data_IF_386390734360
#
_entry.id   IF_386390734360
#
_cell.length_a   1.000
_cell.length_b   1.000
_cell.length_c   1.000
_cell.angle_alpha   90.00
_cell.angle_beta   90.00
_cell.angle_gamma   90.00
#
_symmetry.space_group_name_H-M   'P 1'
#
loop_
_entity.id
_entity.type
_entity.pdbx_description
1 polymer ?
#
# COMPACT_ATOMS: atom_id res chain seq x y z
N UNK A 1 25.18 -32.63 49.16
CA UNK A 1 24.29 -31.79 49.43
C UNK A 1 24.96 -30.42 49.87
N UNK A 2 25.39 -29.67 49.08
CA UNK A 2 26.26 -28.21 49.05
C UNK A 2 25.31 -27.33 48.70
N UNK A 3 24.57 -26.47 49.86
CA UNK A 3 23.24 -25.43 49.28
C UNK A 3 23.74 -24.36 48.34
N UNK A 4 22.87 -23.64 47.58
CA UNK A 4 23.69 -22.49 46.76
C UNK A 4 23.89 -21.18 46.64
N UNK A 5 24.51 -20.65 46.26
CA UNK A 5 24.76 -19.02 46.49
C UNK A 5 25.37 -18.42 44.88
N UNK A 6 24.04 -18.44 43.60
CA UNK A 6 24.72 -17.84 42.88
C UNK A 6 24.32 -16.26 42.90
N UNK A 7 25.71 -15.57 43.12
CA UNK A 7 25.32 -14.31 43.25
C UNK A 7 25.09 -13.62 41.76
N UNK A 8 23.61 -12.80 41.52
CA UNK A 8 23.44 -11.79 40.59
C UNK A 8 24.78 -10.87 40.32
N UNK A 9 25.38 -10.71 39.59
CA UNK A 9 26.60 -9.24 38.88
C UNK A 9 26.18 -9.17 37.38
N UNK A 10 25.72 -8.02 37.13
CA UNK A 10 25.80 -7.21 35.59
C UNK A 10 25.03 -7.26 35.07
N UNK A 11 24.18 -6.19 35.73
CA UNK A 11 23.28 -5.73 34.81
C UNK A 11 23.11 -3.87 34.71
N UNK A 12 24.77 -3.66 34.18
CA UNK A 12 25.03 -2.29 34.40
C UNK A 12 25.74 -2.47 32.91
N UNK A 13 24.79 -1.52 32.11
CA UNK A 13 25.73 -1.41 30.57
C UNK A 13 24.40 -1.25 29.58
N UNK A 14 23.13 -1.25 29.75
CA UNK A 14 22.28 -1.05 28.76
C UNK A 14 22.37 0.54 28.76
N UNK A 15 23.02 1.15 27.30
CA UNK A 15 23.02 2.64 27.07
C UNK A 15 21.17 2.97 27.42
N UNK A 16 21.39 4.31 27.50
CA UNK A 16 19.97 5.11 27.54
C UNK A 16 18.95 5.40 26.15
N UNK A 17 19.75 5.01 24.96
CA UNK A 17 19.43 4.49 23.59
C UNK A 17 18.48 3.06 23.68
N UNK A 18 18.49 1.71 24.68
CA UNK A 18 17.52 0.88 24.61
C UNK A 18 16.70 1.06 25.44
N UNK A 19 16.12 2.02 26.37
CA UNK A 19 15.03 2.18 26.82
C UNK A 19 14.11 3.26 26.37
N UNK A 20 14.27 4.17 25.31
CA UNK A 20 13.34 4.66 24.47
C UNK A 20 12.28 3.89 23.28
N UNK A 21 12.74 2.31 23.78
CA UNK A 21 12.06 1.39 22.39
C UNK A 21 10.77 0.84 22.85
N UNK A 22 10.06 1.40 23.92
CA UNK A 22 9.46 0.98 25.30
C UNK A 22 8.09 1.64 25.51
N UNK A 23 7.02 2.11 24.54
CA UNK A 23 6.11 2.64 24.97
C UNK A 23 4.71 2.62 23.55
N UNK A 24 4.96 1.45 22.91
CA UNK A 24 3.74 0.99 22.31
C UNK A 24 3.19 -0.39 22.81
N UNK A 25 1.79 -0.34 22.93
CA UNK A 25 1.20 -0.94 23.68
C UNK A 25 1.67 -2.83 22.71
N UNK A 26 1.62 -3.69 23.72
CA UNK A 26 1.47 -4.93 23.04
C UNK A 26 0.63 -5.33 21.45
N UNK A 27 0.88 -4.91 20.59
CA UNK A 27 -0.27 -5.50 19.57
C UNK A 27 -0.44 -6.80 19.87
N UNK A 28 -1.21 -7.52 19.94
CA UNK A 28 -2.18 -8.76 19.85
C UNK A 28 -1.42 -10.02 18.87
N UNK A 29 -1.04 -10.73 18.70
CA UNK A 29 -0.29 -11.53 18.21
C UNK A 29 -0.22 -11.40 16.20
N UNK A 30 -1.64 -11.58 16.07
CA UNK A 30 -2.79 -11.63 15.26
C UNK A 30 -2.74 -10.28 14.32
N UNK A 31 -2.88 -9.49 14.88
CA UNK A 31 -3.03 -7.80 14.41
C UNK A 31 -0.98 -7.44 13.84
N UNK A 32 0.00 -7.52 14.67
CA UNK A 32 0.95 -7.84 14.38
C UNK A 32 1.73 -8.67 13.34
N UNK A 33 1.32 -9.59 13.16
CA UNK A 33 1.61 -10.63 11.87
C UNK A 33 0.60 -10.16 10.65
N UNK A 34 -0.80 -9.17 10.46
CA UNK A 34 -0.86 -8.98 9.91
C UNK A 34 -0.55 -7.66 9.30
N UNK A 35 -0.24 -6.64 10.30
CA UNK A 35 0.90 -5.85 9.28
C UNK A 35 2.18 -5.86 8.60
N UNK A 36 3.22 -7.34 9.49
CA UNK A 36 4.38 -7.99 8.80
C UNK A 36 3.90 -8.15 7.14
N UNK A 37 2.60 -8.51 6.87
CA UNK A 37 2.12 -8.79 5.79
C UNK A 37 2.01 -7.73 4.83
N UNK A 38 1.97 -6.58 4.95
CA UNK A 38 1.34 -5.26 3.99
C UNK A 38 2.53 -5.37 3.30
N UNK A 39 4.37 -5.48 3.46
CA UNK A 39 4.84 -5.71 2.32
C UNK A 39 4.31 -6.38 1.38
N UNK A 40 3.62 -7.78 1.70
CA UNK A 40 3.27 -8.78 0.17
C UNK A 40 2.13 -8.31 0.00
N UNK A 41 1.56 -8.05 0.77
CA UNK A 41 0.09 -7.90 0.42
C UNK A 41 -0.03 -6.47 -1.09
N UNK A 42 1.06 -5.28 -0.74
CA UNK A 42 0.88 -4.59 -1.50
C UNK A 42 0.90 -4.88 -2.80
N UNK A 43 1.64 -5.67 -3.36
CA UNK A 43 2.43 -5.98 -4.90
C UNK A 43 0.88 -5.89 -5.92
N UNK A 44 0.12 -6.70 -5.25
CA UNK A 44 -1.16 -6.93 -5.88
C UNK A 44 -2.05 -6.27 -6.78
N UNK A 45 -2.59 -5.28 -5.81
CA UNK A 45 -3.40 -4.39 -6.48
C UNK A 45 -2.78 -3.28 -6.84
N UNK A 46 -1.40 -3.06 -6.94
CA UNK A 46 -0.81 -2.05 -7.25
C UNK A 46 -0.28 -2.32 -8.62
N UNK A 47 0.01 -4.10 -8.93
CA UNK A 47 0.21 -4.37 -10.16
C UNK A 47 -1.02 -4.57 -10.94
N UNK A 48 -2.00 -4.77 -10.38
CA UNK A 48 -3.69 -4.99 -11.16
C UNK A 48 -3.97 -3.63 -11.56
N UNK A 49 -4.29 -2.37 -10.89
CA UNK A 49 -4.23 -1.35 -11.00
C UNK A 49 -3.65 -0.64 -12.26
N UNK A 50 -2.47 -0.79 -12.09
CA UNK A 50 -1.48 -0.13 -13.43
C UNK A 50 -1.72 -0.58 -14.75
N UNK A 51 -1.83 -2.27 -14.80
CA UNK A 51 -2.29 -2.92 -15.61
C UNK A 51 -3.69 -3.09 -15.87
N UNK A 52 -4.05 -2.76 -15.31
CA UNK A 52 -5.93 -1.79 -15.85
C UNK A 52 -5.68 -0.80 -16.26
N UNK A 53 -5.19 0.16 -16.38
CA UNK A 53 -5.01 1.31 -16.88
C UNK A 53 -4.25 0.66 -18.16
N UNK A 54 -3.18 0.30 -18.38
CA UNK A 54 -2.52 -0.29 -19.41
C UNK A 54 -3.10 -0.88 -20.24
N UNK A 55 -4.05 -1.82 -19.96
CA UNK A 55 -5.14 -2.61 -21.07
C UNK A 55 -6.13 -1.95 -21.50
N UNK A 56 -6.56 -1.10 -20.45
CA UNK A 56 -7.68 0.08 -21.01
C UNK A 56 -6.94 1.02 -22.29
N UNK A 57 -5.85 1.00 -22.00
CA UNK A 57 -5.22 2.52 -23.24
C UNK A 57 -5.01 1.28 -24.36
N UNK A 58 -4.38 0.11 -24.19
CA UNK A 58 -4.30 -0.80 -25.36
C UNK A 58 -5.99 -0.98 -26.03
N UNK A 59 -7.02 -0.86 -25.29
CA UNK A 59 -8.57 -1.21 -25.56
C UNK A 59 -8.40 0.41 -26.45
N UNK A 60 -7.99 1.32 -26.23
CA UNK A 60 -8.51 2.93 -27.20
C UNK A 60 -7.51 2.37 -28.07
N UNK A 61 -6.48 2.37 -28.12
CA UNK A 61 -5.59 2.05 -29.46
C UNK A 61 -6.00 1.02 -30.24
N UNK A 62 -6.26 -0.11 -29.98
CA UNK A 62 -6.41 -1.45 -30.62
C UNK A 62 -8.30 -2.02 -31.00
N UNK A 63 -8.69 -1.38 -30.30
CA UNK A 63 -10.50 -1.36 -30.28
C UNK A 63 -10.98 -2.89 -30.07
N UNK A 64 -9.96 -3.35 -29.78
CA UNK A 64 -10.08 -5.23 -29.20
C UNK A 64 -11.26 -5.13 -27.80
N UNK A 65 -11.99 -5.19 -27.67
CA UNK A 65 -12.62 -5.52 -26.46
C UNK A 65 -12.42 -6.28 -25.60
N UNK A 66 -11.31 -7.65 -25.45
CA UNK A 66 -10.98 -8.50 -24.59
C UNK A 66 -10.01 -7.83 -23.52
N UNK A 67 -9.45 -6.29 -24.22
CA UNK A 67 -8.57 -5.55 -23.25
C UNK A 67 -9.26 -4.70 -22.24
N UNK A 68 -10.48 -4.04 -22.67
CA UNK A 68 -11.95 -3.53 -22.12
C UNK A 68 -11.94 -4.51 -20.69
N UNK A 69 -12.52 -5.51 -21.40
CA UNK A 69 -12.68 -6.86 -20.17
C UNK A 69 -11.74 -7.03 -19.09
N UNK A 70 -10.40 -7.06 -19.77
CA UNK A 70 -9.33 -7.72 -19.04
C UNK A 70 -9.48 -6.31 -18.17
N UNK A 71 -9.22 -5.17 -18.28
CA UNK A 71 -9.10 -3.76 -17.82
C UNK A 71 -10.34 -3.72 -16.65
N UNK A 72 -11.59 -3.91 -16.52
CA UNK A 72 -12.53 -4.02 -15.71
C UNK A 72 -12.14 -5.20 -14.38
N UNK A 73 -11.90 -6.37 -15.23
CA UNK A 73 -11.85 -7.43 -14.05
C UNK A 73 -10.35 -7.04 -12.98
N UNK A 74 -9.32 -6.42 -13.84
CA UNK A 74 -8.54 -6.10 -13.00
C UNK A 74 -8.53 -5.06 -11.94
N UNK A 75 -9.23 -4.08 -12.15
CA UNK A 75 -9.56 -3.15 -11.50
C UNK A 75 -10.44 -3.10 -10.18
N UNK A 76 -11.61 -3.93 -10.47
CA UNK A 76 -12.27 -5.08 -9.56
C UNK A 76 -11.63 -5.41 -8.48
N UNK A 77 -10.68 -6.61 -9.27
CA UNK A 77 -9.50 -7.32 -8.18
C UNK A 77 -9.12 -6.65 -7.68
N UNK A 78 -8.50 -5.45 -8.38
CA UNK A 78 -7.24 -4.34 -7.37
C UNK A 78 -8.24 -3.67 -6.47
N UNK A 79 -9.06 -3.41 -6.68
CA UNK A 79 -10.18 -2.34 -5.66
C UNK A 79 -10.24 -3.52 -4.73
N UNK A 80 -10.18 -4.48 -4.56
CA UNK A 80 -10.59 -5.61 -3.19
C UNK A 80 -9.40 -5.55 -2.69
N UNK A 81 -8.66 -6.38 -3.56
CA UNK A 81 -7.43 -6.44 -2.79
C UNK A 81 -6.46 -5.30 -1.99
N UNK A 82 -6.71 -4.23 -2.63
CA UNK A 82 -6.18 -3.14 -1.90
C UNK A 82 -6.55 -2.62 -0.87
N UNK A 83 -8.12 -3.16 -0.34
CA UNK A 83 -8.28 -3.26 1.04
C UNK A 83 -7.65 -3.90 1.35
N UNK A 84 -7.20 -5.42 1.69
CA UNK A 84 -6.28 -5.89 2.27
C UNK A 84 -5.23 -5.31 2.53
N UNK A 85 -4.82 -4.82 1.41
CA UNK A 85 -3.54 -4.33 1.84
C UNK A 85 -2.96 -2.42 3.01
N UNK A 86 -4.01 -2.12 2.34
CA UNK A 86 -4.56 -0.50 3.24
C UNK A 86 -4.63 -1.11 4.69
N UNK A 87 -5.71 -1.77 5.17
CA UNK A 87 -5.99 -2.75 6.64
C UNK A 87 -4.98 -3.44 6.97
N UNK A 88 -3.86 -3.77 6.21
CA UNK A 88 -2.56 -4.97 6.75
C UNK A 88 -1.64 -3.30 7.31
N UNK A 89 -1.26 -2.53 6.40
CA UNK A 89 -1.13 -1.14 6.41
C UNK A 89 -1.14 -0.60 8.02
N UNK A 90 -2.26 -0.43 8.15
CA UNK A 90 -2.60 0.17 9.44
C UNK A 90 -2.16 -0.63 10.72
N UNK A 91 -2.56 -1.96 10.51
CA UNK A 91 -2.09 -2.92 11.81
C UNK A 91 -1.39 -2.30 12.05
N UNK A 92 -0.18 -1.31 11.80
CA UNK A 92 1.39 -1.37 11.97
C UNK A 92 1.53 0.17 11.72
N UNK A 93 0.76 0.99 11.33
CA UNK A 93 1.14 2.54 10.76
C UNK A 93 1.51 3.14 12.00
N UNK A 94 0.69 2.75 13.20
CA UNK A 94 1.52 3.71 14.82
C UNK A 94 2.37 3.50 15.26
N UNK A 95 3.01 1.88 15.41
CA UNK A 95 3.96 0.97 16.28
C UNK A 95 5.27 1.08 15.43
N UNK A 96 5.74 1.83 14.15
CA UNK A 96 6.80 1.81 13.90
C UNK A 96 7.64 3.56 13.80
N UNK A 97 8.69 3.47 14.71
CA UNK A 97 9.16 4.65 14.58
C UNK A 97 9.62 5.08 13.12
N UNK A 98 9.66 6.37 12.19
CA UNK A 98 9.72 6.73 11.14
C UNK A 98 11.51 7.69 11.16
N UNK A 99 12.11 7.63 10.43
CA UNK A 99 13.00 8.38 10.84
C UNK A 99 12.66 9.84 10.17
N UNK A 100 13.10 10.88 10.13
CA UNK A 100 12.58 12.71 10.06
C UNK A 100 12.99 12.14 8.45
N UNK A 101 14.28 11.98 7.52
CA UNK A 101 14.52 12.09 6.50
C UNK A 101 13.29 11.17 5.20
N UNK A 102 12.72 10.32 5.77
CA UNK A 102 11.60 9.26 5.33
C UNK A 102 10.14 9.92 5.43
N UNK A 103 10.27 10.93 6.50
CA UNK A 103 8.76 11.35 6.99
C UNK A 103 7.78 11.86 5.95
N UNK A 104 8.41 12.58 4.94
CA UNK A 104 7.49 13.10 4.21
C UNK A 104 6.83 11.97 3.19
N UNK A 105 8.06 11.19 2.70
CA UNK A 105 7.77 9.75 2.03
C UNK A 105 6.59 8.95 3.14
N UNK A 106 6.79 8.58 4.16
CA UNK A 106 5.97 7.94 4.96
C UNK A 106 4.30 8.89 4.64
N UNK A 107 4.02 10.31 4.92
CA UNK A 107 3.14 11.02 4.97
C UNK A 107 2.36 10.63 3.52
N UNK A 108 3.52 10.88 2.11
CA UNK A 108 2.49 10.54 0.87
C UNK A 108 2.37 9.20 0.52
N UNK A 109 3.46 8.15 1.26
CA UNK A 109 2.99 6.83 1.45
C UNK A 109 1.36 6.43 2.06
N UNK A 110 1.30 7.09 2.86
CA UNK A 110 -0.13 6.55 3.36
C UNK A 110 -1.02 7.20 2.69
N UNK A 111 -1.19 8.43 2.32
CA UNK A 111 -2.49 9.01 1.65
C UNK A 111 -2.46 8.63 0.35
N UNK A 112 -1.85 8.46 -0.71
CA UNK A 112 -1.72 7.42 -2.21
C UNK A 112 -2.69 6.00 -1.18
N UNK A 113 -1.67 5.18 -0.64
CA UNK A 113 -2.08 4.18 -0.09
C UNK A 113 -3.64 3.86 -0.18
N UNK A 114 -4.00 4.58 0.57
CA UNK A 114 -5.77 5.31 1.37
C UNK A 114 -6.56 5.26 -0.31
N UNK A 115 -6.36 6.53 -1.07
CA UNK A 115 -6.59 6.97 -2.25
C UNK A 115 -6.97 5.87 -3.70
N UNK A 116 -5.47 5.32 -3.21
CA UNK A 116 -5.47 4.32 -4.63
C UNK A 116 -6.96 3.05 -4.57
N UNK A 117 -6.81 2.54 -3.65
CA UNK A 117 -8.24 1.68 -3.58
C UNK A 117 -9.64 2.32 -3.55
N UNK A 118 -9.92 3.84 -3.43
CA UNK A 118 -10.94 4.57 -3.12
C UNK A 118 -11.22 4.79 -4.53
N UNK A 119 -10.34 4.73 -5.36
CA UNK A 119 -10.21 5.38 -6.31
C UNK A 119 -10.46 3.93 -7.57
N UNK A 120 -9.81 3.07 -7.74
CA UNK A 120 -9.95 1.70 -8.30
C UNK A 120 -11.44 1.44 -7.62
N UNK A 121 -12.25 1.49 -6.78
CA UNK A 121 -13.89 1.29 -6.19
C UNK A 121 -14.70 2.27 -6.80
N UNK A 122 -14.23 3.56 -6.96
CA UNK A 122 -15.03 4.34 -7.99
C UNK A 122 -14.72 3.53 -9.55
N UNK A 123 -13.75 3.80 -9.95
CA UNK A 123 -13.08 3.09 -11.20
C UNK A 123 -13.98 1.79 -11.97
N UNK A 124 -14.32 1.25 -10.38
CA UNK A 124 -14.86 -0.23 -11.16
C UNK A 124 -16.50 0.29 -11.11
N UNK A 125 -17.06 1.26 -10.22
CA UNK A 125 -18.25 1.77 -10.18
C UNK A 125 -18.85 2.08 -11.34
N UNK A 126 -17.81 3.37 -12.09
CA UNK A 126 -18.25 3.58 -13.19
C UNK A 126 -18.19 2.76 -14.31
N UNK A 127 -17.05 1.72 -13.96
CA UNK A 127 -17.14 0.78 -15.54
C UNK A 127 -18.69 -0.16 -15.38
N UNK A 128 -19.14 -0.69 -14.46
CA UNK A 128 -20.31 -1.14 -14.52
C UNK A 128 -21.37 0.09 -14.53
N UNK A 129 -21.42 0.90 -14.84
CA UNK A 129 -22.52 2.43 -15.07
C UNK A 129 -22.59 1.96 -16.37
N UNK A 130 -20.74 2.25 -17.07
CA UNK A 130 -21.17 2.15 -18.66
C UNK A 130 -21.85 1.14 -19.70
N UNK A 131 -21.57 0.00 -18.71
CA UNK A 131 -22.52 -1.40 -18.91
C UNK A 131 -24.30 -1.41 -18.95
N UNK A 132 -24.04 -0.59 -18.27
CA UNK A 132 -26.09 -0.04 -18.25
C UNK A 132 -26.26 0.91 -19.13
N UNK A 133 -25.39 2.42 -18.64
CA UNK A 133 -26.32 2.93 -19.27
C UNK A 133 -25.92 3.30 -21.05
N UNK A 134 -23.82 2.83 -21.33
CA UNK A 134 -23.81 3.51 -22.35
C UNK A 134 -23.31 4.98 -22.88
N UNK A 135 -23.43 5.42 -21.46
CA UNK A 135 -23.43 6.63 -21.77
C UNK A 135 -22.03 7.38 -22.01
N UNK A 136 -21.47 8.15 -22.96
CA UNK A 136 -19.88 8.46 -23.47
C UNK A 136 -18.83 9.31 -22.08
N UNK A 137 -19.93 10.00 -21.12
CA UNK A 137 -19.79 11.06 -19.68
C UNK A 137 -18.86 9.88 -19.05
N UNK A 138 -19.90 8.73 -18.51
CA UNK A 138 -19.47 7.75 -17.84
C UNK A 138 -18.20 6.73 -18.35
N UNK A 139 -17.96 6.92 -19.92
CA UNK A 139 -16.62 6.41 -20.12
C UNK A 139 -15.37 6.77 -19.66
N UNK A 140 -15.39 8.71 -20.33
CA UNK A 140 -14.36 9.25 -20.10
C UNK A 140 -13.83 9.08 -18.72
N UNK A 141 -14.90 9.53 -17.82
CA UNK A 141 -14.76 9.64 -16.03
C UNK A 141 -14.18 8.26 -15.34
N UNK A 142 -14.41 7.42 -16.25
CA UNK A 142 -13.81 5.39 -15.91
C UNK A 142 -12.59 5.75 -16.21
N UNK A 143 -12.29 6.30 -17.47
CA UNK A 143 -10.74 6.59 -17.52
C UNK A 143 -9.91 7.42 -17.22
N UNK A 144 -10.58 8.72 -16.69
CA UNK A 144 -9.48 9.74 -15.93
C UNK A 144 -9.49 8.87 -14.12
N UNK A 145 -10.69 8.42 -13.76
CA UNK A 145 -10.04 7.66 -12.23
C UNK A 145 -9.98 6.82 -12.77
N UNK A 146 -9.78 5.96 -13.33
CA UNK A 146 -8.62 4.55 -14.14
C UNK A 146 -7.24 5.23 -13.74
N UNK A 147 -7.07 6.02 -14.51
CA UNK A 147 -5.57 6.99 -14.14
C UNK A 147 -5.38 7.50 -13.24
N UNK A 148 -6.32 8.19 -12.58
CA UNK A 148 -5.30 8.24 -11.43
C UNK A 148 -5.25 7.61 -10.51
N UNK A 149 -6.39 6.32 -10.34
CA UNK A 149 -6.17 5.00 -9.84
C UNK A 149 -4.48 4.37 -9.88
N UNK A 150 -4.20 4.19 -10.77
CA UNK A 150 -2.86 4.16 -11.28
C UNK A 150 -1.56 4.77 -11.02
N UNK A 151 -1.61 5.65 -11.13
CA UNK A 151 -0.87 7.15 -10.58
C UNK A 151 -0.73 6.98 -8.94
N UNK A 152 -1.81 7.20 -8.27
CA UNK A 152 -1.63 6.72 -6.67
C UNK A 152 -1.34 5.46 -6.69
N UNK A 153 -1.62 4.37 -7.06
CA UNK A 153 -0.83 3.07 -7.24
C UNK A 153 0.89 3.63 -7.24
N UNK A 154 1.62 4.35 -8.14
CA UNK A 154 2.88 4.57 -8.37
C UNK A 154 3.11 5.40 -7.50
N UNK A 155 2.57 5.99 -7.26
CA UNK A 155 3.01 7.23 -5.87
C UNK A 155 3.37 6.65 -5.07
N UNK A 156 2.73 5.34 -4.66
CA UNK A 156 2.08 4.59 -2.89
C UNK A 156 3.83 4.03 -3.46
N UNK A 157 4.21 3.24 -4.57
CA UNK A 157 5.15 2.35 -4.74
C UNK A 157 5.92 2.97 -4.50
N UNK A 158 6.55 3.89 -5.33
CA UNK A 158 7.21 5.38 -5.05
C UNK A 158 8.21 5.35 -3.69
N UNK A 159 7.35 6.28 -3.10
CA UNK A 159 7.65 6.35 -1.78
C UNK A 159 7.54 5.18 -0.84
N UNK A 160 7.11 4.06 -1.17
CA UNK A 160 6.93 3.17 0.00
C UNK A 160 8.55 2.26 -0.20
N UNK A 161 8.95 2.59 -1.77
CA UNK A 161 10.56 2.16 -1.65
C UNK A 161 11.64 2.97 -0.79
N UNK A 162 11.11 4.51 -0.97
CA UNK A 162 12.04 5.42 0.00
C UNK A 162 11.98 5.36 1.12
N UNK A 163 10.64 4.59 2.06
CA UNK A 163 10.17 4.19 3.51
C UNK A 163 11.54 3.04 3.64
N UNK A 164 11.55 2.09 2.62
CA UNK A 164 12.21 1.38 2.95
C UNK A 164 14.22 1.17 2.77
N UNK A 165 14.46 1.66 1.73
CA UNK A 165 15.80 2.06 1.46
C UNK A 165 16.27 3.36 1.35
N UNK A 166 15.55 4.05 2.18
CA UNK A 166 15.89 4.99 2.70
C UNK A 166 15.65 6.29 1.64
N UNK A 167 16.00 7.99 2.07
CA UNK A 167 15.65 9.17 1.51
C UNK A 167 16.35 9.59 0.07
N UNK A 168 16.05 9.65 -0.98
CA UNK A 168 16.53 9.41 -2.85
C UNK A 168 17.31 8.25 -3.24
N UNK A 169 16.21 7.01 -2.65
CA UNK A 169 16.79 6.00 -3.21
C UNK A 169 16.70 5.83 -4.69
N UNK A 170 15.62 6.68 -5.20
CA UNK A 170 15.65 6.76 -6.63
C UNK A 170 16.46 7.65 -7.59
N UNK A 171 17.08 8.93 -6.23
CA UNK A 171 17.86 9.74 -7.54
C UNK A 171 19.18 9.26 -7.91
N UNK A 172 19.34 9.95 -9.22
CA UNK A 172 19.87 9.36 -9.71
C UNK A 172 21.51 10.30 -9.78
N UNK A 173 21.63 11.11 -8.89
CA UNK A 173 22.12 12.22 -8.29
C UNK A 173 22.54 13.18 -6.82
#
# INVERSE_FOLDING_TARGET
MVRSTFVLAGVAGLSPALAVAATAPPVSGGIDLMGRLHPALVHFPLALIVTAFAAEMVFVARRDSRFSAASRIMVHAGAWLGIAAALSGFARADSITIAPDVASAFAVHRIAGIATPVLAFLAAALADGVRRSGQIWELFLFRIVLALAAAGALIAGYNGGEIVYGAGFFSLW
#
